data_IF_908176718213
#
_entry.id   IF_908176718213
#
_cell.length_a   1.000
_cell.length_b   1.000
_cell.length_c   1.000
_cell.angle_alpha   90.00
_cell.angle_beta   90.00
_cell.angle_gamma   90.00
#
_symmetry.space_group_name_H-M   'P 1'
#
loop_
_entity.id
_entity.type
_entity.pdbx_description
1 polymer ?
#
# COMPACT_ATOMS: atom_id res chain seq x y z
N UNK A 1 -12.13 12.44 -5.41
CA UNK A 1 -11.73 10.60 -5.74
C UNK A 1 -11.78 10.44 -7.51
N UNK A 2 -10.41 10.15 -7.62
CA UNK A 2 -9.72 9.63 -8.80
C UNK A 2 -9.49 8.59 -9.07
N UNK A 3 -9.33 8.07 -8.24
CA UNK A 3 -9.11 6.30 -8.36
C UNK A 3 -9.31 5.49 -7.21
N UNK A 4 -9.38 3.90 -6.79
CA UNK A 4 -9.42 3.21 -6.11
C UNK A 4 -9.40 1.83 -6.73
N UNK A 5 -8.86 1.12 -5.31
CA UNK A 5 -8.26 -0.08 -5.70
C UNK A 5 -8.18 -0.93 -4.80
N UNK A 6 -8.26 -1.93 -4.94
CA UNK A 6 -8.09 -3.42 -3.97
C UNK A 6 -7.09 -4.56 -4.31
N UNK A 7 -6.65 -4.89 -3.24
CA UNK A 7 -5.78 -6.31 -3.25
C UNK A 7 -6.23 -7.23 -2.37
N UNK A 8 -6.71 -8.05 -2.64
CA UNK A 8 -7.08 -9.77 -1.64
C UNK A 8 -6.16 -10.96 -1.85
N UNK A 9 -5.89 -11.75 -0.96
CA UNK A 9 -5.21 -12.93 -1.18
C UNK A 9 -6.29 -13.88 -0.57
N UNK A 10 -6.16 -14.70 -1.48
CA UNK A 10 -6.92 -15.99 -1.20
C UNK A 10 -6.34 -17.23 -0.33
N UNK A 11 -5.44 -17.09 0.10
CA UNK A 11 -4.56 -18.13 0.67
C UNK A 11 -3.41 -18.47 -0.23
N UNK A 12 -3.50 -17.98 -1.46
CA UNK A 12 -2.54 -19.24 -2.68
C UNK A 12 -1.97 -18.03 -3.30
N UNK A 13 -3.02 -16.58 -4.09
CA UNK A 13 -2.82 -15.92 -4.94
C UNK A 13 -3.42 -15.00 -4.43
N UNK A 14 -2.36 -13.57 -4.64
CA UNK A 14 -3.27 -12.08 -4.75
C UNK A 14 -3.36 -11.53 -5.99
N UNK A 15 -4.70 -11.11 -5.79
CA UNK A 15 -5.82 -10.56 -6.92
C UNK A 15 -5.66 -8.89 -6.82
N UNK A 16 -5.72 -8.07 -7.92
CA UNK A 16 -6.21 -7.39 -8.08
C UNK A 16 -7.13 -6.52 -8.81
N UNK A 17 -8.00 -5.50 -8.10
CA UNK A 17 -8.37 -4.23 -9.33
C UNK A 17 -8.36 -2.93 -9.07
N UNK A 18 -8.36 -2.50 -9.88
CA UNK A 18 -7.86 -0.78 -10.13
C UNK A 18 -8.53 -0.46 -11.00
N UNK A 19 -9.38 0.88 -10.71
CA UNK A 19 -10.26 1.35 -11.21
C UNK A 19 -10.23 2.99 -11.35
N UNK A 20 -10.12 3.86 -12.06
CA UNK A 20 -10.54 5.31 -12.09
C UNK A 20 -11.74 5.58 -11.91
N UNK A 21 -11.80 6.57 -10.73
CA UNK A 21 -13.16 7.19 -10.57
C UNK A 21 -13.41 6.54 -9.49
N UNK A 22 -15.19 6.53 -9.02
CA UNK A 22 -15.57 6.27 -7.40
C UNK A 22 -15.65 5.36 -7.00
N UNK A 23 -15.66 4.78 -5.79
CA UNK A 23 -15.58 3.60 -5.51
C UNK A 23 -16.81 2.88 -5.79
N UNK A 24 -18.34 3.70 -5.10
CA UNK A 24 -19.14 3.34 -5.51
C UNK A 24 -19.81 3.22 -7.17
N UNK A 25 -19.31 3.26 -7.88
CA UNK A 25 -19.23 3.18 -9.31
C UNK A 25 -18.61 1.50 -9.68
N UNK A 26 -17.52 1.35 -9.20
CA UNK A 26 -16.81 0.22 -9.57
C UNK A 26 -17.25 -1.01 -8.42
N UNK A 27 -17.38 -0.90 -7.32
CA UNK A 27 -17.01 -2.12 -6.24
C UNK A 27 -18.41 -2.28 -5.77
N UNK A 28 -19.81 -1.22 -6.05
CA UNK A 28 -20.67 -1.32 -4.88
C UNK A 28 -21.80 -2.75 -6.15
N UNK A 29 -21.21 -2.68 -7.38
CA UNK A 29 -22.59 -3.53 -8.08
C UNK A 29 -21.99 -4.90 -8.68
N UNK A 30 -21.01 -5.52 -8.25
CA UNK A 30 -20.54 -6.84 -7.67
C UNK A 30 -19.86 -7.60 -8.45
N UNK A 31 -19.33 -7.29 -10.02
CA UNK A 31 -18.13 -7.93 -10.67
C UNK A 31 -16.77 -7.54 -10.41
N UNK A 32 -16.52 -6.57 -9.91
CA UNK A 32 -15.14 -6.34 -9.55
C UNK A 32 -14.75 -7.23 -8.08
N UNK A 33 -15.74 -6.97 -7.46
CA UNK A 33 -16.19 -8.13 -5.98
C UNK A 33 -15.37 -9.56 -6.28
N UNK A 34 -16.38 -9.90 -7.43
CA UNK A 34 -16.24 -11.49 -7.43
C UNK A 34 -14.73 -11.63 -7.70
N UNK A 35 -13.44 -10.80 -8.58
CA UNK A 35 -12.77 -10.92 -8.97
C UNK A 35 -11.48 -11.06 -7.55
N UNK A 36 -12.19 -10.78 -6.52
CA UNK A 36 -11.37 -9.88 -5.14
C UNK A 36 -11.54 -11.29 -4.12
N UNK A 37 -11.60 -12.85 -4.63
CA UNK A 37 -11.58 -13.90 -3.67
C UNK A 37 -10.71 -13.78 -2.55
N UNK A 38 -11.21 -14.35 -1.18
CA UNK A 38 -10.33 -14.11 -0.19
C UNK A 38 -10.47 -13.83 1.08
N UNK A 39 -10.19 -13.87 2.12
CA UNK A 39 -10.10 -13.53 3.66
C UNK A 39 -8.93 -12.50 4.23
N UNK A 40 -8.20 -11.71 3.03
CA UNK A 40 -7.18 -10.82 3.64
C UNK A 40 -7.38 -9.82 2.59
N UNK A 41 -7.68 -8.90 2.91
CA UNK A 41 -7.69 -7.42 1.73
C UNK A 41 -7.41 -6.07 2.34
N UNK A 42 -6.49 -5.44 1.12
CA UNK A 42 -6.25 -3.74 1.41
C UNK A 42 -6.63 -3.13 0.51
N UNK A 43 -7.43 -1.80 0.77
CA UNK A 43 -7.91 -0.71 -0.19
C UNK A 43 -7.63 0.65 -0.34
N UNK A 44 -7.63 0.95 -1.11
CA UNK A 44 -7.13 2.73 -1.32
C UNK A 44 -7.93 3.14 -2.27
N UNK A 45 -8.26 4.35 -1.55
CA UNK A 45 -9.24 5.51 -2.27
C UNK A 45 -7.90 6.62 -2.66
N UNK A 46 -7.50 7.29 -4.04
CA UNK A 46 -6.90 7.83 -4.48
C UNK A 46 -7.64 9.41 -4.73
N UNK A 47 -6.74 10.19 -3.77
CA UNK A 47 -6.56 11.79 -4.27
C UNK A 47 -5.38 12.17 -4.52
N UNK A 48 -5.72 12.66 -6.01
CA UNK A 48 -4.68 13.26 -6.27
C UNK A 48 -3.94 14.69 -5.90
N UNK A 49 -2.69 14.92 -5.49
CA UNK A 49 -2.59 16.12 -4.80
C UNK A 49 -1.69 16.88 -6.42
N UNK A 50 -1.07 15.97 -7.02
CA UNK A 50 -0.21 16.70 -8.23
C UNK A 50 0.30 15.46 -8.90
N UNK A 51 -0.05 15.72 -10.21
CA UNK A 51 0.23 14.70 -11.18
C UNK A 51 -0.48 14.02 -12.09
N UNK A 52 -0.39 13.33 -13.17
CA UNK A 52 -1.80 12.61 -14.27
C UNK A 52 -2.18 11.55 -13.25
N UNK A 53 -3.95 11.25 -13.61
CA UNK A 53 -4.25 10.15 -13.35
C UNK A 53 -4.30 9.33 -13.84
N UNK A 54 -2.91 8.57 -13.39
CA UNK A 54 -2.33 7.34 -14.63
C UNK A 54 -3.56 5.94 -13.38
N UNK A 55 -3.75 5.26 -14.10
CA UNK A 55 -3.69 3.68 -13.34
C UNK A 55 -3.03 3.22 -13.15
N UNK A 56 -1.66 3.51 -13.10
CA UNK A 56 -0.13 3.00 -12.64
C UNK A 56 0.15 3.61 -11.41
N UNK A 57 -0.82 4.70 -11.15
CA UNK A 57 -0.56 5.24 -9.81
C UNK A 57 -1.61 5.21 -8.63
N UNK A 58 -2.65 4.43 -8.92
CA UNK A 58 -3.65 3.50 -8.45
C UNK A 58 -3.06 2.69 -7.30
N UNK A 59 -2.89 2.88 -6.13
CA UNK A 59 -2.79 1.81 -5.29
C UNK A 59 -3.89 1.07 -4.81
N UNK A 60 -3.94 0.27 -4.07
CA UNK A 60 -2.33 -0.87 -3.66
C UNK A 60 -1.24 -0.96 -4.55
N UNK A 61 -0.40 -0.95 -3.89
CA UNK A 61 0.92 -1.24 -5.24
C UNK A 61 1.23 -3.03 -4.57
N UNK A 62 1.53 -3.99 -6.01
CA UNK A 62 1.99 -5.39 -5.37
C UNK A 62 2.85 -5.24 -5.71
N UNK A 63 3.79 -5.94 -5.15
CA UNK A 63 5.39 -6.73 -5.59
C UNK A 63 5.90 -8.23 -5.32
N UNK A 64 6.26 -8.95 -6.01
CA UNK A 64 6.67 -9.77 -5.22
C UNK A 64 8.28 -9.92 -4.72
N UNK A 65 8.55 -9.94 -3.93
CA UNK A 65 9.72 -10.17 -3.14
C UNK A 65 10.03 -11.66 -3.06
N UNK A 66 11.66 -11.86 -2.42
CA UNK A 66 12.06 -12.96 -2.03
C UNK A 66 11.76 -13.21 -0.87
N UNK A 67 10.84 -14.54 -0.72
CA UNK A 67 9.86 -15.10 0.59
C UNK A 67 8.65 -14.54 0.35
N UNK A 68 8.06 -14.18 -0.31
CA UNK A 68 6.22 -13.77 -1.20
C UNK A 68 6.18 -12.49 -1.28
N UNK A 69 4.63 -12.03 -1.53
CA UNK A 69 4.41 -11.18 -2.21
C UNK A 69 3.92 -10.35 -0.99
N UNK A 70 4.24 -8.95 -1.23
CA UNK A 70 3.65 -7.94 -0.67
C UNK A 70 2.67 -7.00 -1.33
N UNK A 71 1.82 -6.49 -0.96
CA UNK A 71 0.72 -5.44 -1.16
C UNK A 71 0.46 -4.06 -0.36
N UNK A 72 1.14 -3.02 -0.64
CA UNK A 72 0.61 -1.41 0.29
C UNK A 72 0.03 -0.56 -0.16
N UNK A 73 -0.55 0.19 0.60
CA UNK A 73 -1.36 1.25 0.49
C UNK A 73 -0.67 2.44 1.84
N UNK A 74 -0.99 3.54 1.18
CA UNK A 74 -0.21 4.80 1.45
C UNK A 74 -1.26 5.73 1.56
N UNK A 75 -1.44 6.42 2.62
CA UNK A 75 -1.85 7.50 2.71
C UNK A 75 -1.38 8.95 3.53
N UNK A 76 -0.80 9.91 2.81
CA UNK A 76 -0.01 10.59 2.89
C UNK A 76 1.27 11.16 2.16
N UNK A 77 2.25 12.01 2.68
CA UNK A 77 3.14 11.95 1.78
C UNK A 77 4.69 12.18 2.43
N UNK A 78 5.68 11.55 1.53
CA UNK A 78 7.08 11.64 2.20
C UNK A 78 8.24 12.59 1.77
N UNK A 79 8.30 13.04 3.02
CA UNK A 79 8.96 14.49 2.51
C UNK A 79 10.62 14.29 1.74
N UNK A 80 10.74 13.00 1.75
CA UNK A 80 12.32 12.65 1.22
C UNK A 80 11.98 11.40 -0.03
N UNK A 81 11.20 11.25 -0.44
CA UNK A 81 10.57 10.55 -1.68
C UNK A 81 11.71 10.81 -2.93
N UNK A 82 11.98 12.18 -2.88
CA UNK A 82 12.56 12.19 -4.41
C UNK A 82 14.03 12.01 -4.33
N UNK A 83 14.80 12.37 -3.34
CA UNK A 83 16.26 12.24 -2.59
C UNK A 83 16.53 10.76 -2.50
N UNK A 84 15.19 10.00 -2.06
CA UNK A 84 15.49 8.37 -2.04
C UNK A 84 15.34 7.61 -3.37
N UNK A 85 14.05 8.36 -4.33
CA UNK A 85 14.50 7.51 -5.35
C UNK A 85 15.28 7.61 -6.04
N UNK A 86 16.04 9.02 -6.40
CA UNK A 86 17.17 9.84 -7.23
C UNK A 86 18.73 8.60 -6.91
N UNK A 87 18.46 8.11 -5.03
CA UNK A 87 19.84 7.26 -4.66
C UNK A 87 18.96 5.49 -5.11
N UNK A 88 17.91 5.16 -5.32
CA UNK A 88 17.52 4.07 -5.67
C UNK A 88 17.73 3.44 -6.86
N UNK A 89 17.79 4.45 -7.89
CA UNK A 89 17.69 4.51 -9.64
C UNK A 89 19.23 4.06 -9.96
N UNK A 90 19.57 5.41 -8.97
CA UNK A 90 21.51 4.96 -8.60
C UNK A 90 22.08 3.30 -8.53
N UNK A 91 21.59 3.52 -7.47
CA UNK A 91 21.53 1.37 -7.16
C UNK A 91 20.95 0.48 -8.05
N UNK A 92 20.25 1.06 -8.89
CA UNK A 92 19.41 0.03 -10.20
C UNK A 92 18.49 -0.27 -9.88
N UNK A 93 17.62 0.43 -9.00
CA UNK A 93 15.71 0.10 -8.48
C UNK A 93 14.99 0.53 -9.93
N UNK A 94 14.08 -0.01 -10.37
CA UNK A 94 13.49 0.18 -11.51
C UNK A 94 12.01 0.90 -11.23
N UNK A 95 11.78 2.08 -11.45
CA UNK A 95 10.45 2.51 -10.94
C UNK A 95 9.47 2.24 -11.98
N UNK A 96 7.55 1.90 -12.01
CA UNK A 96 6.69 1.96 -12.32
C UNK A 96 6.36 3.37 -12.36
N UNK A 97 5.52 3.82 -11.61
CA UNK A 97 5.06 4.73 -11.18
C UNK A 97 6.02 5.69 -10.67
N UNK A 98 4.98 7.15 -10.64
CA UNK A 98 5.66 8.65 -10.07
C UNK A 98 4.35 8.47 -8.39
N UNK A 99 4.52 7.58 -7.71
CA UNK A 99 4.17 7.64 -6.79
C UNK A 99 5.24 7.47 -5.33
N UNK A 100 5.39 8.03 -4.65
CA UNK A 100 6.35 7.98 -3.47
C UNK A 100 6.31 6.70 -2.49
N UNK A 101 5.31 6.05 -2.36
CA UNK A 101 4.53 4.89 -1.90
C UNK A 101 5.60 3.29 -2.63
N UNK A 102 5.84 3.78 -4.09
CA UNK A 102 7.02 2.88 -4.59
C UNK A 102 8.22 2.74 -4.01
N UNK A 103 8.70 4.03 -3.80
CA UNK A 103 10.18 4.28 -2.85
C UNK A 103 9.82 3.15 -1.82
N UNK A 104 9.15 3.16 -0.92
CA UNK A 104 8.79 2.20 0.13
C UNK A 104 9.25 0.40 -0.28
N UNK A 105 8.44 0.46 -1.38
CA UNK A 105 8.75 -0.69 -1.74
C UNK A 105 9.97 -1.14 -2.61
N UNK A 106 10.83 -0.21 -2.81
CA UNK A 106 12.21 -0.67 -3.27
C UNK A 106 12.99 -0.46 -1.99
N UNK A 107 13.11 0.37 -1.19
CA UNK A 107 13.41 0.10 0.31
C UNK A 107 13.15 -1.04 0.81
N UNK A 108 12.03 -1.83 0.93
CA UNK A 108 11.90 -2.86 0.94
C UNK A 108 12.21 -4.10 0.79
N UNK A 109 12.60 -4.04 -0.91
CA UNK A 109 12.56 -5.09 -1.27
C UNK A 109 14.59 -5.10 -1.37
N UNK A 110 15.18 -3.74 -1.42
CA UNK A 110 16.38 -3.58 -1.29
C UNK A 110 17.11 -4.64 0.61
N UNK A 111 16.11 -4.09 1.51
CA UNK A 111 16.64 -4.79 2.66
C UNK A 111 17.16 -5.69 2.62
N UNK A 112 19.12 -6.53 3.17
CA UNK A 112 19.23 -7.68 3.74
C UNK A 112 18.79 -8.30 4.66
N UNK A 113 17.77 -8.06 5.49
CA UNK A 113 17.04 -8.68 6.36
C UNK A 113 16.36 -9.73 5.84
N UNK A 114 16.08 -11.49 6.46
CA UNK A 114 15.17 -12.71 6.12
C UNK A 114 14.10 -12.08 6.23
N UNK A 115 13.37 -11.59 7.83
CA UNK A 115 12.03 -11.52 8.29
C UNK A 115 11.21 -9.80 7.43
N UNK A 116 10.08 -10.24 7.04
CA UNK A 116 9.40 -9.18 6.43
C UNK A 116 9.39 -8.18 6.97
N UNK A 117 9.30 -8.67 8.10
CA UNK A 117 8.54 -7.57 9.38
C UNK A 117 10.11 -6.27 9.71
N UNK A 118 11.37 -6.90 9.53
CA UNK A 118 12.42 -6.50 9.82
C UNK A 118 12.62 -4.98 8.38
N UNK A 119 12.78 -6.15 7.38
CA UNK A 119 12.40 -5.01 6.03
C UNK A 119 11.59 -4.32 5.93
N UNK A 120 10.39 -4.26 6.69
CA UNK A 120 9.84 -2.70 6.79
C UNK A 120 10.42 -2.03 7.52
N UNK A 121 10.98 -2.22 8.37
CA UNK A 121 11.67 -1.46 10.11
C UNK A 121 12.88 -1.12 9.07
N UNK A 122 13.20 -1.79 7.99
CA UNK A 122 14.85 -0.94 7.98
C UNK A 122 14.43 0.50 6.52
N UNK A 123 13.07 0.01 5.82
CA UNK A 123 12.43 1.16 5.08
C UNK A 123 11.97 2.32 6.04
N UNK A 124 11.30 1.99 7.14
CA UNK A 124 10.64 3.01 7.66
C UNK A 124 11.52 3.77 8.85
N UNK A 125 13.23 3.53 8.94
CA UNK A 125 13.68 4.54 9.49
C UNK A 125 14.92 5.27 8.02
N UNK A 126 14.07 5.20 6.98
CA UNK A 126 14.94 5.52 6.03
C UNK A 126 13.73 6.80 5.24
N UNK A 127 12.67 6.52 5.60
CA UNK A 127 11.78 7.41 5.42
C UNK A 127 11.36 8.51 6.35
N UNK A 128 10.92 9.66 5.92
CA UNK A 128 10.51 10.99 6.34
C UNK A 128 8.53 11.20 5.82
N UNK A 129 8.24 12.05 7.19
CA UNK A 129 7.03 12.68 6.58
C UNK A 129 6.20 12.25 7.54
N UNK A 130 4.45 12.76 6.71
CA UNK A 130 3.49 12.28 7.46
C UNK A 130 2.81 11.42 6.37
N UNK A 131 2.82 10.27 7.56
CA UNK A 131 1.95 8.93 6.61
C UNK A 131 1.51 7.80 7.54
N UNK A 132 0.64 7.26 6.63
CA UNK A 132 -0.07 6.10 7.32
C UNK A 132 0.05 4.82 6.52
N UNK A 133 0.38 3.70 6.59
CA UNK A 133 0.68 2.57 5.85
C UNK A 133 -0.09 1.54 6.33
N UNK A 134 -0.57 0.37 5.08
CA UNK A 134 -1.20 -0.96 5.15
C UNK A 134 -0.51 -1.84 4.52
N UNK A 135 0.25 -2.63 5.04
CA UNK A 135 0.51 -3.68 4.17
C UNK A 135 0.35 -4.77 4.51
N UNK A 136 -0.12 -5.70 3.47
CA UNK A 136 -0.33 -6.99 3.40
C UNK A 136 0.69 -7.77 2.92
N UNK A 137 0.74 -9.03 3.79
CA UNK A 137 2.13 -10.33 3.13
C UNK A 137 0.92 -11.73 2.80
N UNK A 138 1.42 -12.49 2.39
CA UNK A 138 0.58 -13.90 2.44
C UNK A 138 0.20 -14.45 4.22
N UNK A 139 1.19 -13.53 4.97
CA UNK A 139 0.37 -14.06 6.35
C UNK A 139 0.36 -13.03 7.42
N UNK A 140 0.31 -11.95 7.09
CA UNK A 140 0.40 -10.79 7.91
C UNK A 140 -0.32 -9.39 7.52
N UNK A 141 -1.06 -8.95 8.45
CA UNK A 141 -1.47 -7.15 8.02
C UNK A 141 -0.92 -6.74 9.32
N UNK A 142 -0.22 -5.51 8.50
CA UNK A 142 0.58 -4.34 9.49
C UNK A 142 0.16 -3.12 8.99
N UNK A 143 -0.29 -2.68 10.02
CA UNK A 143 -0.77 -1.28 10.54
C UNK A 143 0.22 -0.20 10.50
N UNK A 144 0.96 0.77 9.99
CA UNK A 144 1.74 1.82 10.27
C UNK A 144 1.72 2.67 10.22
N UNK A 145 1.73 3.66 11.43
CA UNK A 145 1.81 5.22 11.25
C UNK A 145 2.65 6.34 11.73
N UNK A 146 3.23 7.29 10.95
CA UNK A 146 4.36 7.94 11.33
C UNK A 146 4.55 8.35 13.30
N UNK A 147 5.81 8.79 13.30
CA UNK A 147 6.01 8.93 14.71
C UNK A 147 5.38 10.10 15.38
N UNK A 148 4.75 10.96 14.66
CA UNK A 148 4.02 12.11 15.49
C UNK A 148 2.45 11.77 14.94
N UNK A 149 2.18 10.95 14.64
CA UNK A 149 0.65 10.80 13.81
C UNK A 149 -0.02 11.64 13.49
N UNK A 150 0.94 12.16 12.05
CA UNK A 150 0.05 13.49 11.21
C UNK A 150 -0.98 12.64 10.28
N UNK A 151 -0.83 11.00 9.85
CA UNK A 151 -1.76 10.78 9.44
C UNK A 151 -2.53 10.03 10.56
N UNK A 152 -4.09 9.69 10.03
CA UNK A 152 -5.02 9.09 11.00
C UNK A 152 -4.88 7.52 10.32
N UNK A 153 -4.38 6.26 11.44
CA UNK A 153 -4.85 5.15 11.37
C UNK A 153 -5.26 4.62 12.73
N UNK A 154 -6.42 3.96 12.30
CA UNK A 154 -7.14 3.39 13.68
C UNK A 154 -7.20 1.78 13.76
N UNK A 155 -7.20 1.37 14.67
CA UNK A 155 -7.63 -0.29 14.76
C UNK A 155 -8.86 -0.48 15.02
N UNK A 156 -9.49 -1.43 14.21
CA UNK A 156 -10.56 -2.02 14.74
C UNK A 156 -11.23 -3.66 14.96
N UNK A 157 -12.21 -3.84 15.85
CA UNK A 157 -12.77 -5.49 15.23
C UNK A 157 -13.47 -5.64 15.04
N UNK A 158 -13.79 -6.38 14.33
CA UNK A 158 -15.41 -6.41 13.63
C UNK A 158 -15.30 -8.29 13.73
N UNK A 159 -16.19 -8.69 14.60
CA UNK A 159 -16.52 -9.76 15.45
C UNK A 159 -14.93 -10.17 16.03
N UNK A 160 -14.27 -11.67 14.89
CA UNK A 160 -13.43 -12.06 14.95
C UNK A 160 -12.00 -11.48 14.23
N UNK A 161 -12.34 -10.73 13.62
CA UNK A 161 -11.48 -9.81 12.47
C UNK A 161 -11.07 -8.50 12.81
N UNK A 162 -9.76 -8.46 12.10
CA UNK A 162 -9.22 -7.11 12.94
C UNK A 162 -9.45 -6.23 11.63
N UNK A 163 -8.81 -5.11 11.80
CA UNK A 163 -9.19 -3.87 10.56
C UNK A 163 -8.88 -3.18 10.56
N UNK A 164 -7.83 -2.57 9.83
CA UNK A 164 -7.13 -0.86 9.75
C UNK A 164 -7.95 -0.11 8.68
N UNK A 165 -8.27 1.40 9.41
CA UNK A 165 -8.69 2.22 8.78
C UNK A 165 -8.07 3.51 9.44
N UNK A 166 -8.43 4.62 7.97
CA UNK A 166 -7.68 5.94 7.90
C UNK A 166 -9.26 6.61 8.96
N UNK A 167 -10.25 6.27 9.47
CA UNK A 167 -11.29 6.86 9.95
C UNK A 167 -12.25 5.91 10.67
N UNK A 168 -12.46 6.09 12.15
CA UNK A 168 -13.29 5.25 12.47
C UNK A 168 -14.63 5.21 12.67
N UNK A 169 -15.38 5.60 11.32
CA UNK A 169 -16.68 5.37 10.56
C UNK A 169 -16.75 4.12 9.57
N UNK A 170 -15.02 3.79 9.22
CA UNK A 170 -15.33 2.53 8.31
C UNK A 170 -15.77 1.20 8.88
#
# INVERSE_FOLDING_TARGET
>A
QEGCGIVSFDGKTFHSEKRQGLVGDHFTKGDAIKKLPGNFAIGHNRYSTTGETSIRNIQPFFADLYGGGISIAHNGNLTNAITLRKKLVKDGAIFRTTSDTETVVQLIAKSKREKIVDKVIDALFQISGGYALVLMTNKKLIGIRDPFGIRPLVVGKLKDSYIFASETCA
#
